data_IF_471640502360
#
_entry.id   IF_471640502360
#
_cell.length_a   1.000
_cell.length_b   1.000
_cell.length_c   1.000
_cell.angle_alpha   90.00
_cell.angle_beta   90.00
_cell.angle_gamma   90.00
#
_symmetry.space_group_name_H-M   'P 1'
#
loop_
_entity.id
_entity.type
_entity.pdbx_description
1 polymer ?
#
# COMPACT_ATOMS: atom_id res chain seq x y z
N UNK A 1 11.72 -5.90 18.16
CA UNK A 1 11.11 -7.15 17.82
C UNK A 1 11.30 -7.84 19.06
N UNK A 2 11.03 -7.71 20.22
CA UNK A 2 11.40 -7.72 21.13
C UNK A 2 10.40 -8.54 21.82
N UNK A 3 9.26 -9.46 21.42
CA UNK A 3 8.62 -10.41 22.13
C UNK A 3 9.19 -11.77 21.44
N UNK A 4 9.39 -13.14 22.37
CA UNK A 4 9.78 -14.22 21.54
C UNK A 4 8.56 -14.76 20.89
N UNK A 5 8.93 -15.64 20.26
CA UNK A 5 7.91 -16.55 19.83
C UNK A 5 7.54 -17.90 21.31
N UNK A 6 6.27 -17.79 21.58
CA UNK A 6 6.18 -18.85 23.09
C UNK A 6 5.72 -20.49 22.52
N UNK A 7 5.91 -20.07 21.38
CA UNK A 7 5.74 -22.13 20.57
C UNK A 7 6.75 -22.13 19.59
N UNK A 8 7.46 -21.65 19.74
CA UNK A 8 9.38 -21.68 19.00
C UNK A 8 9.86 -22.36 19.87
N UNK A 9 10.83 -23.44 20.02
CA UNK A 9 11.75 -23.99 21.12
C UNK A 9 12.77 -22.86 21.44
N UNK A 10 13.14 -22.04 20.28
CA UNK A 10 14.43 -21.17 20.33
C UNK A 10 14.17 -19.66 20.49
N UNK A 11 12.31 -19.67 20.16
CA UNK A 11 11.96 -18.36 20.66
C UNK A 11 12.20 -17.49 19.24
N UNK A 12 12.09 -18.41 17.96
CA UNK A 12 12.71 -17.23 16.95
C UNK A 12 11.21 -17.19 16.42
N UNK A 13 11.43 -16.21 15.08
CA UNK A 13 10.46 -16.03 14.35
C UNK A 13 11.26 -15.54 13.24
N UNK A 14 10.09 -15.94 11.94
CA UNK A 14 10.74 -15.94 10.42
C UNK A 14 10.76 -14.11 10.78
N UNK A 15 11.82 -13.88 9.47
CA UNK A 15 11.85 -12.66 8.99
C UNK A 15 11.95 -12.18 7.82
N UNK A 16 11.75 -13.91 7.00
CA UNK A 16 12.87 -13.36 5.32
C UNK A 16 11.91 -12.50 4.67
N UNK A 17 10.80 -13.05 4.93
CA UNK A 17 9.73 -12.20 3.76
C UNK A 17 8.74 -10.57 4.72
N UNK A 18 9.44 -10.62 5.74
CA UNK A 18 8.95 -9.44 6.69
C UNK A 18 9.03 -8.03 5.72
N UNK A 19 10.42 -7.89 5.89
CA UNK A 19 10.34 -6.44 5.07
C UNK A 19 10.47 -6.05 3.61
N UNK A 20 9.88 -7.37 3.23
CA UNK A 20 8.82 -7.39 1.77
C UNK A 20 7.49 -6.88 1.93
N UNK A 21 6.66 -7.88 2.78
CA UNK A 21 5.30 -7.18 2.85
C UNK A 21 5.64 -5.54 3.51
N UNK A 22 6.32 -5.24 4.55
CA UNK A 22 6.25 -4.54 4.98
C UNK A 22 6.94 -3.10 4.20
N UNK A 23 7.72 -2.99 3.64
CA UNK A 23 8.29 -2.26 2.50
C UNK A 23 7.30 -1.98 1.43
N UNK A 24 6.43 -2.68 0.85
CA UNK A 24 5.20 -2.41 0.19
C UNK A 24 4.47 -2.08 0.75
N UNK A 25 4.06 -2.18 1.94
CA UNK A 25 3.11 -1.52 2.39
C UNK A 25 2.82 0.19 3.09
N UNK A 26 4.56 0.36 3.39
CA UNK A 26 4.78 1.38 3.87
C UNK A 26 4.97 2.80 2.90
N UNK A 27 5.69 2.34 1.49
CA UNK A 27 5.60 3.21 0.35
C UNK A 27 4.21 3.27 -0.09
N UNK A 28 2.56 2.12 -0.09
CA UNK A 28 1.91 3.00 -0.06
C UNK A 28 1.30 3.70 0.19
N UNK A 29 1.39 3.06 1.56
CA UNK A 29 0.81 4.13 2.78
C UNK A 29 1.41 5.39 2.66
N UNK A 30 2.39 5.70 2.70
CA UNK A 30 3.28 7.43 2.24
C UNK A 30 2.87 8.22 1.02
N UNK A 31 2.56 7.34 0.19
CA UNK A 31 2.16 7.81 -0.99
C UNK A 31 0.33 8.55 -1.27
N UNK A 32 0.17 7.30 -0.26
CA UNK A 32 -1.42 7.86 0.19
C UNK A 32 -1.61 8.85 0.75
N UNK A 33 -1.23 9.15 1.65
CA UNK A 33 -0.95 10.61 3.31
C UNK A 33 -0.38 11.27 2.20
N UNK A 34 0.55 11.16 1.22
CA UNK A 34 1.08 12.29 0.47
C UNK A 34 0.01 13.55 -0.18
N UNK A 35 -0.99 12.47 -1.23
CA UNK A 35 -1.70 12.79 -2.10
C UNK A 35 -3.43 13.24 -1.44
N UNK A 36 -3.41 13.18 0.05
CA UNK A 36 -4.85 13.06 0.58
C UNK A 36 -5.45 14.28 0.92
N UNK A 37 -4.62 15.38 0.35
CA UNK A 37 -5.15 17.03 0.00
C UNK A 37 -5.62 17.11 -1.13
N UNK A 38 -5.42 16.49 -2.31
CA UNK A 38 -5.53 16.77 -3.65
C UNK A 38 -7.52 16.40 -3.85
N UNK A 39 -8.15 16.11 -3.11
CA UNK A 39 -9.36 15.86 -3.35
C UNK A 39 -10.49 14.90 -2.64
N UNK A 40 -11.82 14.88 -3.04
CA UNK A 40 -12.56 14.13 -2.64
C UNK A 40 -12.29 12.87 -2.16
N UNK A 41 -11.82 12.28 -1.53
CA UNK A 41 -11.55 10.73 -1.44
C UNK A 41 -10.10 10.22 -0.39
N UNK A 42 -10.31 9.57 0.26
CA UNK A 42 -9.17 8.80 0.67
C UNK A 42 -7.85 8.77 -0.38
N UNK A 43 -6.46 9.26 -0.72
CA UNK A 43 -5.17 9.02 -1.51
C UNK A 43 -5.42 7.67 -1.71
N UNK A 44 -5.66 6.70 -1.45
CA UNK A 44 -5.83 5.39 -1.86
C UNK A 44 -5.18 5.28 -3.61
N UNK A 45 -4.89 4.67 -3.98
CA UNK A 45 -5.15 3.87 -5.32
C UNK A 45 -5.61 2.27 -5.67
N UNK A 46 -5.82 1.81 -4.42
CA UNK A 46 -6.80 0.03 -4.51
C UNK A 46 -6.05 -0.60 -5.27
N UNK A 47 -4.67 -0.43 -5.74
CA UNK A 47 -3.73 -0.93 -7.02
C UNK A 47 -2.36 -0.80 -6.88
N UNK A 48 -2.18 -1.99 -6.60
CA UNK A 48 -0.02 -1.80 -6.36
C UNK A 48 0.14 -2.99 -7.95
N UNK A 49 1.39 -2.22 -8.63
CA UNK A 49 2.07 -1.34 -7.69
C UNK A 49 1.60 0.08 -8.42
N UNK A 50 2.13 1.01 -7.93
CA UNK A 50 1.79 2.46 -8.16
C UNK A 50 2.79 2.93 -9.01
N UNK A 51 2.13 2.99 -10.20
CA UNK A 51 3.08 3.77 -11.43
C UNK A 51 3.00 5.59 -11.36
N UNK A 52 4.60 6.29 -11.79
CA UNK A 52 4.16 7.44 -11.90
C UNK A 52 2.86 8.52 -12.81
N UNK A 53 3.02 7.19 -13.60
CA UNK A 53 1.63 7.86 -14.64
C UNK A 53 0.37 8.17 -13.51
N UNK A 54 0.08 7.12 -12.89
CA UNK A 54 -1.32 7.11 -11.79
C UNK A 54 -1.11 7.93 -10.68
N UNK A 55 0.08 8.70 -10.63
CA UNK A 55 0.39 9.59 -9.26
C UNK A 55 -0.07 10.66 -10.00
N UNK A 56 0.71 11.18 -11.61
CA UNK A 56 0.53 12.46 -12.27
C UNK A 56 -0.90 12.58 -12.81
N UNK A 57 -1.47 11.60 -13.11
CA UNK A 57 -3.08 11.93 -13.61
C UNK A 57 -4.19 12.12 -12.68
N UNK A 58 -3.38 11.60 -10.84
CA UNK A 58 -3.97 12.06 -9.73
C UNK A 58 -3.80 13.81 -9.51
N UNK A 59 -2.34 14.07 -9.70
CA UNK A 59 -2.55 15.17 -9.19
C UNK A 59 -2.51 16.16 -10.34
N UNK A 60 -3.01 15.90 -11.74
CA UNK A 60 -3.63 16.42 -12.46
C UNK A 60 -5.26 16.65 -12.33
N UNK A 61 -5.73 15.88 -11.41
CA UNK A 61 -7.37 15.71 -11.73
C UNK A 61 -8.07 15.02 -13.34
N UNK A 62 -6.95 14.32 -13.76
CA UNK A 62 -7.39 13.66 -15.12
C UNK A 62 -8.22 12.48 -15.24
N UNK A 63 -9.19 12.19 -16.26
CA UNK A 63 -10.11 10.53 -16.19
C UNK A 63 -9.30 9.64 -16.02
N UNK A 64 -9.25 8.63 -14.93
CA UNK A 64 -8.69 7.71 -14.95
C UNK A 64 -9.34 6.83 -16.25
N UNK A 65 -8.36 6.46 -16.60
CA UNK A 65 -9.06 5.21 -17.33
C UNK A 65 -9.30 3.68 -17.38
N UNK A 66 -9.51 3.61 -16.03
CA UNK A 66 -10.66 2.77 -15.82
C UNK A 66 -11.15 2.68 -14.35
N UNK A 67 -12.46 2.27 -14.19
CA UNK A 67 -12.87 2.25 -12.67
C UNK A 67 -12.15 1.15 -11.75
N UNK A 68 -12.32 1.05 -9.88
CA UNK A 68 -11.77 0.18 -9.21
C UNK A 68 -12.68 -0.90 -9.81
N UNK A 69 -11.64 -2.22 -9.93
CA UNK A 69 -11.83 -3.49 -10.19
C UNK A 69 -12.70 -4.28 -8.59
N UNK A 70 -14.16 -3.82 -9.27
CA UNK A 70 -15.31 -4.54 -8.04
C UNK A 70 -15.34 -5.86 -8.80
N UNK A 71 -15.47 -6.78 -7.23
CA UNK A 71 -16.06 -8.25 -8.14
C UNK A 71 -17.28 -8.37 -7.81
N UNK A 72 -18.05 -8.58 -8.94
CA UNK A 72 -18.87 -9.56 -9.50
C UNK A 72 -19.62 -10.41 -7.81
N UNK A 73 -20.19 -9.79 -7.06
CA UNK A 73 -20.74 -10.84 -5.95
C UNK A 73 -22.40 -11.00 -6.16
#
# INVERSE_FOLDING_TARGET
ADLPDPFNPLGAKGIGEAAQGAGSGAVVSAIADALESLGEGTGDFYRSPITRDMILTKLEQAPTGHDRLTAHV
#
